data_IF_180698947842
#
_entry.id   IF_180698947842
#
_cell.length_a   1.000
_cell.length_b   1.000
_cell.length_c   1.000
_cell.angle_alpha   90.00
_cell.angle_beta   90.00
_cell.angle_gamma   90.00
#
_symmetry.space_group_name_H-M   'P 1'
#
loop_
_entity.id
_entity.type
_entity.pdbx_description
1 polymer ?
#
# COMPACT_ATOMS: atom_id res chain seq x y z
N UNK A 1 23.37 -8.14 -48.47
CA UNK A 1 23.70 -7.59 -47.32
C UNK A 1 22.12 -7.13 -46.77
N UNK A 2 21.68 -8.06 -46.12
CA UNK A 2 20.51 -7.00 -45.88
C UNK A 2 20.38 -7.38 -44.23
N UNK A 3 20.49 -6.49 -42.97
CA UNK A 3 20.33 -5.98 -41.99
C UNK A 3 18.57 -6.18 -41.35
N UNK A 4 18.07 -7.80 -40.76
CA UNK A 4 16.66 -7.19 -40.18
C UNK A 4 16.77 -6.33 -39.15
N UNK A 5 15.69 -5.35 -39.23
CA UNK A 5 15.24 -4.35 -38.17
C UNK A 5 14.42 -5.47 -37.12
N UNK A 6 13.93 -4.68 -36.10
CA UNK A 6 12.81 -5.03 -35.43
C UNK A 6 12.24 -6.15 -34.53
N UNK A 7 13.05 -6.00 -33.59
CA UNK A 7 12.26 -6.60 -32.29
C UNK A 7 11.53 -5.48 -31.33
N UNK A 8 10.00 -5.41 -31.65
CA UNK A 8 8.98 -5.27 -31.00
C UNK A 8 8.74 -5.71 -29.80
N UNK A 9 9.05 -5.09 -28.70
CA UNK A 9 8.49 -5.57 -27.55
C UNK A 9 6.73 -6.02 -27.14
N UNK A 10 6.87 -7.58 -26.61
CA UNK A 10 5.66 -8.03 -26.84
C UNK A 10 4.50 -7.56 -25.82
N UNK A 11 5.01 -6.46 -24.78
CA UNK A 11 4.36 -6.23 -23.44
C UNK A 11 3.64 -4.88 -23.73
N UNK A 12 4.18 -3.91 -24.71
CA UNK A 12 3.48 -2.58 -24.79
C UNK A 12 1.74 -2.78 -25.47
N UNK A 13 0.88 -3.52 -25.65
CA UNK A 13 -0.16 -3.56 -26.57
C UNK A 13 -0.77 -3.53 -25.74
N UNK A 14 -0.82 -3.66 -24.36
CA UNK A 14 -2.52 -3.72 -23.31
C UNK A 14 -2.69 -2.98 -22.47
N UNK A 15 -1.43 -2.55 -22.07
CA UNK A 15 -1.30 -1.36 -21.34
C UNK A 15 -2.25 -0.06 -21.87
N UNK A 16 -2.01 0.55 -22.95
CA UNK A 16 -2.51 1.49 -23.68
C UNK A 16 -4.01 1.28 -24.39
N UNK A 17 -4.33 0.38 -24.13
CA UNK A 17 -5.96 0.40 -24.93
C UNK A 17 -6.69 0.23 -23.83
N UNK A 18 -6.79 0.06 -22.47
CA UNK A 18 -7.70 0.26 -21.20
C UNK A 18 -7.46 1.72 -20.57
N UNK A 19 -6.42 2.30 -20.74
CA UNK A 19 -6.33 3.96 -20.20
C UNK A 19 -7.22 4.71 -21.11
N UNK A 20 -7.18 4.15 -22.60
CA UNK A 20 -8.48 4.87 -23.58
C UNK A 20 -10.00 4.07 -23.28
N UNK A 21 -9.51 3.12 -22.74
CA UNK A 21 -11.53 2.71 -22.34
C UNK A 21 -11.77 3.47 -20.93
N UNK A 22 -11.24 3.57 -20.14
CA UNK A 22 -11.38 4.56 -18.83
C UNK A 22 -11.68 5.78 -19.19
N UNK A 23 -11.03 6.60 -20.33
CA UNK A 23 -11.34 7.82 -20.18
C UNK A 23 -12.65 8.01 -21.14
N UNK A 24 -12.88 7.01 -22.09
CA UNK A 24 -14.00 7.41 -23.09
C UNK A 24 -15.60 7.17 -22.29
N UNK A 25 -15.07 6.28 -20.66
CA UNK A 25 -16.51 6.42 -19.78
C UNK A 25 -16.48 7.34 -19.31
N UNK A 26 -15.80 8.23 -18.73
CA UNK A 26 -16.07 9.40 -18.02
C UNK A 26 -16.20 10.77 -18.86
N UNK A 27 -16.38 10.54 -20.12
CA UNK A 27 -16.81 11.25 -21.42
C UNK A 27 -18.07 11.06 -21.51
N UNK A 28 -18.71 9.97 -21.76
CA UNK A 28 -19.82 9.63 -21.66
C UNK A 28 -21.29 10.22 -20.44
N UNK A 29 -20.70 9.88 -19.37
CA UNK A 29 -21.44 10.55 -18.60
C UNK A 29 -21.78 12.34 -18.64
N UNK A 30 -21.10 13.04 -19.30
CA UNK A 30 -21.52 14.81 -19.35
C UNK A 30 -22.16 14.70 -20.42
N UNK A 31 -22.73 13.80 -20.83
CA UNK A 31 -24.08 14.38 -21.99
C UNK A 31 -25.40 13.76 -21.74
N UNK A 32 -25.68 14.85 -20.48
CA UNK A 32 -27.37 15.28 -21.01
C UNK A 32 -27.67 17.27 -20.31
N UNK A 33 -28.76 17.39 -21.25
CA UNK A 33 -28.48 19.08 -20.70
C UNK A 33 -29.63 19.33 -19.95
N UNK A 34 -29.22 20.85 -19.49
CA UNK A 34 -30.07 21.89 -19.64
C UNK A 34 -29.56 22.99 -18.96
N UNK A 35 -29.63 24.13 -19.82
CA UNK A 35 -29.92 25.24 -20.02
C UNK A 35 -31.26 25.53 -19.95
N UNK A 36 -32.16 27.35 -19.24
CA UNK A 36 -32.22 28.71 -19.91
C UNK A 36 -31.69 29.46 -18.93
N UNK A 37 -30.66 30.20 -19.46
CA UNK A 37 -30.69 31.25 -19.97
C UNK A 37 -31.00 33.08 -19.10
N UNK A 38 -30.04 33.75 -19.43
CA UNK A 38 -29.36 35.04 -19.37
C UNK A 38 -30.76 36.22 -19.22
N UNK A 39 -30.98 37.32 -18.03
CA UNK A 39 -30.99 38.41 -18.04
C UNK A 39 -30.12 39.31 -17.50
N UNK A 40 -29.42 40.51 -18.56
CA UNK A 40 -28.49 41.59 -18.09
C UNK A 40 -29.53 42.36 -18.01
N UNK A 41 -29.16 43.56 -17.36
CA UNK A 41 -29.69 45.13 -17.67
C UNK A 41 -30.62 45.50 -16.88
N UNK A 42 -30.04 46.73 -15.97
CA UNK A 42 -30.59 48.02 -15.57
C UNK A 42 -31.85 48.22 -14.97
N UNK A 43 -31.60 48.70 -13.52
CA UNK A 43 -31.96 50.33 -13.96
C UNK A 43 -31.62 50.67 -11.88
N UNK A 44 -30.47 51.38 -11.76
CA UNK A 44 -30.58 52.87 -10.76
C UNK A 44 -30.17 53.00 -9.33
N UNK A 45 -29.31 53.23 -8.66
CA UNK A 45 -29.19 54.26 -7.53
C UNK A 45 -29.60 55.10 -7.64
N UNK A 46 -29.88 56.18 -6.47
CA UNK A 46 -29.75 55.63 -5.18
C UNK A 46 -30.37 56.45 -3.96
N UNK A 47 -30.27 56.31 -2.53
CA UNK A 47 -29.77 57.05 -1.67
C UNK A 47 -30.16 56.17 -0.39
N UNK A 48 -29.23 56.61 0.83
CA UNK A 48 -29.31 57.05 2.19
C UNK A 48 -30.09 56.72 3.50
N UNK A 49 -29.58 56.37 4.55
CA UNK A 49 -29.30 56.38 6.09
C UNK A 49 -31.14 55.88 6.47
N UNK A 50 -31.24 54.77 7.33
CA UNK A 50 -31.67 54.97 8.59
C UNK A 50 -31.73 54.07 9.60
N UNK A 51 -31.34 53.83 11.05
CA UNK A 51 -31.25 53.24 12.37
C UNK A 51 -32.66 53.42 12.64
N UNK A 52 -33.64 52.15 12.51
CA UNK A 52 -33.89 52.37 14.27
C UNK A 52 -35.25 50.23 14.15
N UNK A 53 -35.13 50.11 15.42
CA UNK A 53 -36.31 49.12 15.94
C UNK A 53 -37.49 49.28 16.29
N UNK A 54 -38.54 48.78 16.06
CA UNK A 54 -39.40 48.18 16.47
C UNK A 54 -39.98 46.98 16.75
N UNK A 55 -40.49 46.19 17.51
CA UNK A 55 -41.84 44.85 17.18
C UNK A 55 -43.16 45.53 16.98
N UNK A 56 -43.80 44.95 16.09
CA UNK A 56 -45.24 43.96 16.87
C UNK A 56 -46.32 43.40 15.86
N UNK A 57 -47.03 42.72 16.20
CA UNK A 57 -47.84 41.81 15.98
C UNK A 57 -48.42 42.02 14.98
N UNK A 58 -49.07 40.61 14.41
CA UNK A 58 -50.18 40.00 14.02
C UNK A 58 -51.40 40.49 13.04
N UNK A 59 -51.70 40.08 12.26
CA UNK A 59 -53.18 39.69 11.45
C UNK A 59 -53.23 38.21 11.14
N UNK A 60 -54.30 37.85 11.52
CA UNK A 60 -54.98 36.44 10.77
C UNK A 60 -55.86 36.43 9.66
N UNK A 61 -55.83 35.46 9.04
CA UNK A 61 -56.96 35.63 7.91
C UNK A 61 -56.79 33.98 7.77
N UNK A 62 -57.83 33.37 8.64
CA UNK A 62 -58.51 31.74 8.51
C UNK A 62 -59.08 31.23 7.10
N UNK A 63 -58.96 30.47 6.56
CA UNK A 63 -59.93 29.84 5.46
C UNK A 63 -59.81 28.28 5.98
N UNK A 64 -60.49 27.82 6.72
CA UNK A 64 -60.94 26.36 7.21
C UNK A 64 -61.45 25.62 6.23
N UNK A 65 -60.94 24.55 6.20
CA UNK A 65 -61.77 23.11 4.94
C UNK A 65 -60.80 21.70 5.86
N UNK A 66 -61.58 21.62 6.86
CA UNK A 66 -62.23 20.10 7.26
C UNK A 66 -61.01 19.08 6.80
N UNK A 67 -61.04 18.43 8.06
CA UNK A 67 -60.77 16.81 7.89
C UNK A 67 -61.38 15.69 7.55
N UNK A 68 -60.86 14.74 7.30
CA UNK A 68 -61.42 13.59 8.18
C UNK A 68 -60.36 12.46 8.76
N UNK A 69 -60.46 12.36 10.25
CA UNK A 69 -59.68 11.22 10.81
C UNK A 69 -59.86 10.21 10.05
N UNK A 70 -58.73 9.35 10.22
CA UNK A 70 -58.78 7.91 10.03
C UNK A 70 -57.83 7.18 11.47
N UNK A 71 -58.11 6.65 12.48
CA UNK A 71 -57.04 6.38 13.86
C UNK A 71 -56.48 5.16 13.40
N UNK A 72 -55.12 5.18 13.76
CA UNK A 72 -54.87 3.81 13.97
C UNK A 72 -53.75 4.18 14.80
N UNK A 73 -53.86 4.00 16.41
CA UNK A 73 -52.87 4.13 17.39
C UNK A 73 -52.15 2.95 18.08
N UNK A 74 -51.66 2.22 17.12
CA UNK A 74 -50.92 0.88 17.41
C UNK A 74 -49.89 0.92 18.45
N UNK A 75 -50.82 0.99 19.77
CA UNK A 75 -49.42 0.32 21.12
C UNK A 75 -48.61 -1.13 20.63
N UNK A 76 -47.16 -1.00 20.61
CA UNK A 76 -46.58 -2.49 21.03
C UNK A 76 -46.18 -2.25 22.23
N UNK A 77 -46.70 -3.01 22.75
CA UNK A 77 -46.45 -3.97 24.21
C UNK A 77 -45.10 -4.51 24.34
N UNK A 78 -44.81 -3.37 25.68
CA UNK A 78 -43.51 -4.01 26.14
C UNK A 78 -43.64 -4.90 27.55
N UNK A 79 -44.01 -6.44 26.64
CA UNK A 79 -44.29 -7.72 27.48
C UNK A 79 -44.36 -8.40 26.31
N UNK A 80 -42.72 -8.53 26.42
CA UNK A 80 -42.41 -9.94 26.11
C UNK A 80 -40.52 -10.08 25.89
N UNK A 81 -39.97 -9.30 26.65
CA UNK A 81 -38.22 -9.49 26.60
C UNK A 81 -37.77 -10.25 28.05
N UNK A 82 -38.61 -10.42 28.98
CA UNK A 82 -38.25 -11.26 29.92
C UNK A 82 -38.00 -12.56 29.99
N UNK A 83 -38.21 -13.41 29.38
CA UNK A 83 -37.97 -15.09 28.91
C UNK A 83 -36.73 -15.27 27.85
N UNK A 84 -35.77 -14.24 27.32
CA UNK A 84 -34.88 -14.49 26.49
C UNK A 84 -33.35 -14.61 27.55
N UNK A 85 -33.65 -13.50 28.68
CA UNK A 85 -32.47 -13.34 29.59
C UNK A 85 -32.34 -14.47 30.69
N UNK A 86 -33.32 -15.34 30.67
CA UNK A 86 -33.41 -16.64 31.88
C UNK A 86 -32.43 -17.47 30.82
N UNK A 87 -33.23 -17.88 29.45
CA UNK A 87 -32.22 -19.08 29.01
C UNK A 87 -30.83 -18.69 28.47
N UNK A 88 -30.30 -17.58 28.41
CA UNK A 88 -29.08 -16.85 28.14
C UNK A 88 -28.25 -17.14 29.94
N UNK A 89 -28.84 -17.06 30.37
CA UNK A 89 -28.17 -17.00 31.83
C UNK A 89 -27.88 -18.78 31.86
N UNK A 90 -28.81 -19.25 31.89
CA UNK A 90 -28.54 -20.69 32.08
C UNK A 90 -27.46 -21.31 31.14
N UNK A 91 -27.36 -20.88 30.24
CA UNK A 91 -26.51 -21.54 28.79
C UNK A 91 -25.61 -20.96 29.61
N UNK A 92 -24.81 -19.82 30.24
CA UNK A 92 -24.06 -19.45 30.86
C UNK A 92 -23.59 -20.26 32.31
N UNK A 93 -24.04 -20.41 33.10
CA UNK A 93 -24.04 -21.39 33.88
C UNK A 93 -23.51 -22.82 33.59
N UNK A 94 -24.10 -23.59 32.31
CA UNK A 94 -23.53 -25.03 32.01
C UNK A 94 -22.23 -24.95 31.58
N UNK A 95 -21.52 -23.50 30.54
CA UNK A 95 -20.34 -23.82 29.99
C UNK A 95 -19.50 -23.47 31.21
N UNK A 96 -19.76 -22.72 32.46
CA UNK A 96 -18.85 -22.79 33.10
C UNK A 96 -18.37 -23.58 34.24
N UNK A 97 -19.48 -25.15 33.95
CA UNK A 97 -19.14 -26.03 34.52
C UNK A 97 -17.88 -27.53 33.88
N UNK A 98 -17.47 -27.27 33.07
CA UNK A 98 -16.78 -27.55 31.99
C UNK A 98 -15.41 -27.60 32.10
N UNK A 99 -15.10 -26.85 33.17
CA UNK A 99 -13.30 -26.48 33.31
C UNK A 99 -12.61 -26.86 34.49
N UNK A 100 -13.15 -28.31 35.07
CA UNK A 100 -12.29 -28.56 36.06
C UNK A 100 -12.14 -30.15 35.80
N UNK A 101 -10.93 -30.09 35.23
CA UNK A 101 -10.45 -31.42 34.73
C UNK A 101 -9.33 -31.58 35.73
N UNK A 102 -9.18 -32.61 36.91
CA UNK A 102 -7.89 -32.26 37.91
C UNK A 102 -6.38 -32.78 37.40
N UNK A 103 -5.32 -31.84 37.87
CA UNK A 103 -4.15 -32.21 37.81
C UNK A 103 -3.86 -33.56 38.22
N UNK A 104 -3.50 -35.07 37.97
CA UNK A 104 -2.98 -35.94 38.84
C UNK A 104 -1.33 -35.61 39.24
N UNK A 105 -1.05 -34.88 39.66
CA UNK A 105 0.35 -35.02 40.50
C UNK A 105 0.97 -36.50 40.85
N UNK A 106 1.88 -37.20 39.93
CA UNK A 106 2.43 -38.43 40.67
C UNK A 106 4.04 -38.00 40.47
N UNK A 107 4.34 -37.24 42.04
CA UNK A 107 5.62 -36.82 42.48
C UNK A 107 6.50 -38.24 42.38
N UNK A 108 8.17 -37.87 42.49
CA UNK A 108 8.85 -38.88 43.46
C UNK A 108 9.71 -40.14 42.34
N UNK A 109 10.63 -39.66 41.42
CA UNK A 109 12.25 -40.24 42.19
C UNK A 109 13.13 -38.85 41.90
N UNK A 110 13.40 -38.27 42.43
CA UNK A 110 14.99 -37.54 42.56
C UNK A 110 16.05 -38.59 43.18
N UNK A 111 16.47 -39.18 41.84
CA UNK A 111 18.20 -39.76 42.62
C UNK A 111 18.99 -39.45 41.37
N UNK A 112 19.84 -38.70 41.80
CA UNK A 112 21.20 -38.45 40.32
C UNK A 112 22.06 -39.52 41.80
N UNK A 113 23.28 -40.41 40.40
CA UNK A 113 24.25 -39.93 40.96
C UNK A 113 25.30 -39.51 39.88
N UNK A 114 26.38 -39.30 40.34
CA UNK A 114 27.53 -38.65 39.45
C UNK A 114 28.20 -40.06 38.56
N UNK A 115 28.85 -39.24 37.65
CA UNK A 115 30.32 -40.22 37.46
C UNK A 115 29.66 -40.03 35.64
N UNK A 116 31.54 -38.88 35.00
CA UNK A 116 32.35 -38.65 35.26
C UNK A 116 32.76 -37.96 33.67
N UNK A 117 33.67 -36.62 33.92
CA UNK A 117 34.56 -36.49 32.89
C UNK A 117 33.93 -36.50 31.73
N UNK A 118 33.86 -35.76 30.82
CA UNK A 118 34.24 -35.91 29.63
C UNK A 118 34.31 -33.93 29.77
N UNK A 119 35.79 -33.97 28.80
CA UNK A 119 36.29 -32.37 28.59
C UNK A 119 35.99 -32.08 27.08
N UNK A 120 34.65 -31.62 27.16
CA UNK A 120 34.28 -30.31 25.68
C UNK A 120 35.34 -29.32 25.86
N UNK A 121 36.51 -29.01 26.19
CA UNK A 121 36.36 -27.51 25.94
C UNK A 121 36.65 -27.56 24.10
N UNK A 122 35.70 -26.78 23.81
CA UNK A 122 35.37 -25.96 22.50
C UNK A 122 35.14 -24.64 22.60
N UNK A 123 35.91 -23.60 23.11
CA UNK A 123 36.15 -22.78 22.26
C UNK A 123 35.30 -21.78 21.47
N UNK A 124 35.36 -20.27 22.48
CA UNK A 124 34.81 -19.45 22.93
C UNK A 124 33.61 -19.18 21.20
N UNK A 125 32.40 -19.72 21.18
CA UNK A 125 31.22 -19.08 20.78
C UNK A 125 31.71 -17.53 20.87
N UNK A 126 32.81 -16.62 20.32
CA UNK A 126 32.33 -15.16 19.84
C UNK A 126 31.19 -14.77 19.00
N UNK A 127 30.40 -14.43 20.23
CA UNK A 127 29.29 -13.60 19.75
C UNK A 127 29.52 -13.68 18.23
N UNK A 128 29.83 -13.83 16.72
CA UNK A 128 29.62 -13.60 15.70
C UNK A 128 28.51 -12.58 15.06
N UNK A 129 28.65 -11.48 15.30
CA UNK A 129 27.91 -10.31 14.90
C UNK A 129 27.02 -10.77 14.18
N UNK A 130 25.71 -10.28 14.20
CA UNK A 130 24.86 -10.67 12.62
C UNK A 130 25.59 -10.31 11.68
N UNK A 131 26.45 -9.67 11.05
CA UNK A 131 27.17 -9.53 10.01
C UNK A 131 27.05 -10.38 8.64
N UNK A 132 25.95 -10.95 8.60
CA UNK A 132 25.61 -11.54 7.62
C UNK A 132 24.86 -11.25 6.87
N UNK A 133 24.69 -10.10 7.06
CA UNK A 133 24.04 -8.78 6.00
C UNK A 133 25.00 -8.52 5.00
N UNK A 134 25.84 -9.35 5.07
CA UNK A 134 26.98 -9.20 3.64
C UNK A 134 27.01 -10.32 2.28
N UNK A 135 26.25 -11.43 2.59
CA UNK A 135 25.46 -12.09 1.71
C UNK A 135 24.78 -11.84 0.46
N UNK A 136 24.75 -10.42 0.11
CA UNK A 136 23.89 -9.79 -1.05
C UNK A 136 25.41 -9.77 -2.26
N UNK A 137 26.22 -9.99 -2.14
CA UNK A 137 27.17 -10.55 -3.53
C UNK A 137 27.17 -11.05 -3.94
N UNK A 138 25.90 -11.59 -4.65
CA UNK A 138 26.01 -12.38 -6.17
C UNK A 138 25.62 -11.76 -7.15
N UNK A 139 27.29 -11.72 -7.68
CA UNK A 139 27.24 -10.61 -9.12
C UNK A 139 26.02 -10.46 -10.27
N UNK A 140 25.51 -9.12 -10.01
CA UNK A 140 24.66 -8.63 -10.85
C UNK A 140 25.98 -8.80 -12.19
N UNK A 141 25.63 -9.37 -13.58
CA UNK A 141 26.30 -9.47 -14.24
C UNK A 141 25.96 -8.15 -15.63
N UNK A 142 27.13 -7.03 -14.34
CA UNK A 142 26.61 -5.76 -14.77
C UNK A 142 28.20 -5.47 -15.50
N UNK A 143 27.40 -5.14 -16.95
CA UNK A 143 28.65 -4.17 -17.67
C UNK A 143 28.40 -2.99 -16.86
N UNK A 144 29.23 -2.76 -15.77
CA UNK A 144 29.35 -1.65 -14.82
C UNK A 144 30.04 -0.20 -15.62
N UNK A 145 30.61 -0.28 -16.65
CA UNK A 145 30.69 1.07 -17.50
C UNK A 145 29.78 1.78 -18.15
N UNK A 146 28.48 1.08 -17.94
CA UNK A 146 27.55 1.46 -19.25
C UNK A 146 26.01 1.77 -18.39
N UNK A 147 26.18 2.04 -16.86
CA UNK A 147 24.77 2.25 -16.73
C UNK A 147 24.25 3.37 -16.75
N UNK A 148 23.51 3.86 -16.84
CA UNK A 148 22.62 5.11 -17.97
C UNK A 148 21.22 5.95 -16.97
N UNK A 149 21.84 6.58 -15.98
CA UNK A 149 21.53 7.17 -15.03
C UNK A 149 20.95 8.55 -15.58
N UNK A 150 20.86 8.91 -16.91
CA UNK A 150 20.71 10.44 -17.84
C UNK A 150 19.26 10.72 -16.98
N UNK A 151 19.03 12.13 -17.21
CA UNK A 151 17.65 12.76 -16.08
C UNK A 151 16.72 11.95 -16.84
N UNK A 152 16.74 11.96 -17.91
CA UNK A 152 15.36 11.35 -19.18
C UNK A 152 15.36 10.16 -18.81
N UNK A 153 16.02 9.00 -18.55
CA UNK A 153 15.45 7.42 -17.55
C UNK A 153 15.39 7.91 -15.88
N UNK A 154 15.99 8.83 -15.10
CA UNK A 154 15.44 9.24 -14.26
C UNK A 154 14.15 8.80 -14.22
N UNK A 155 13.71 10.50 -14.59
CA UNK A 155 12.23 11.05 -14.70
C UNK A 155 11.63 9.78 -15.48
N UNK A 156 11.93 8.91 -16.43
CA UNK A 156 10.88 8.16 -16.59
C UNK A 156 10.62 6.50 -15.73
N UNK A 157 11.47 6.33 -14.77
CA UNK A 157 12.03 5.72 -13.50
C UNK A 157 10.96 5.87 -12.42
N UNK A 158 11.03 7.36 -12.07
CA UNK A 158 10.31 8.06 -11.17
C UNK A 158 8.35 8.03 -11.64
N UNK A 159 8.31 8.21 -13.35
CA UNK A 159 6.79 8.19 -13.57
C UNK A 159 5.93 7.38 -13.67
N UNK A 160 6.90 5.74 -13.78
CA UNK A 160 6.47 4.48 -13.47
C UNK A 160 6.34 3.94 -11.82
N UNK A 161 7.14 4.94 -11.56
CA UNK A 161 6.95 4.63 -9.72
C UNK A 161 5.57 5.20 -9.35
N UNK A 162 5.67 6.37 -10.06
CA UNK A 162 4.17 7.00 -9.17
C UNK A 162 3.09 6.40 -9.98
N UNK A 163 2.75 6.14 -10.84
CA UNK A 163 2.21 5.58 -11.82
C UNK A 163 1.47 3.86 -11.25
N UNK A 164 2.78 2.93 -10.70
CA UNK A 164 2.75 2.11 -10.10
C UNK A 164 1.92 1.93 -8.37
N UNK A 165 2.05 2.98 -8.02
CA UNK A 165 1.75 3.26 -6.59
C UNK A 165 0.25 3.44 -6.84
N UNK A 166 -0.10 4.44 -7.76
CA UNK A 166 -1.59 4.66 -7.61
C UNK A 166 -2.45 3.47 -8.22
N UNK A 167 -1.73 2.59 -9.04
CA UNK A 167 -2.58 1.17 -9.58
C UNK A 167 -2.76 0.35 -8.37
N UNK A 168 -1.65 0.34 -7.67
CA UNK A 168 -1.77 -0.76 -6.83
C UNK A 168 -2.23 -0.57 -5.73
N UNK A 169 -2.46 1.20 -5.03
CA UNK A 169 -3.55 1.40 -3.71
C UNK A 169 -4.88 1.05 -4.46
N UNK A 170 -5.16 1.26 -6.03
CA UNK A 170 -6.25 1.41 -6.50
C UNK A 170 -7.02 -0.30 -6.41
N UNK A 171 -5.96 -1.30 -7.24
CA UNK A 171 -6.01 -2.89 -6.75
C UNK A 171 -6.48 -3.37 -5.22
N UNK A 172 -5.84 -2.46 -4.80
CA UNK A 172 -5.23 -2.88 -3.33
C UNK A 172 -7.00 -2.79 -2.36
N UNK A 173 -7.64 -1.30 -2.37
CA UNK A 173 -8.83 -0.73 -2.47
C UNK A 173 -9.73 -1.61 -2.89
N UNK A 174 -10.02 -1.80 -4.17
CA UNK A 174 -11.20 -2.42 -4.92
C UNK A 174 -11.10 -4.35 -4.32
N UNK A 175 -9.94 -4.86 -4.30
CA UNK A 175 -10.14 -6.25 -3.80
C UNK A 175 -9.97 -6.26 -2.10
N UNK A 176 -9.98 -5.49 -1.46
CA UNK A 176 -10.93 -5.57 0.11
C UNK A 176 -12.25 -4.78 0.14
N UNK A 177 -12.39 -3.55 -0.94
CA UNK A 177 -13.90 -3.13 -0.77
C UNK A 177 -13.74 -1.99 -0.17
N UNK A 178 -12.41 -1.69 1.01
CA UNK A 178 -12.36 -0.09 1.82
C UNK A 178 -11.16 1.02 1.23
N UNK A 179 -11.35 1.69 1.98
CA UNK A 179 -10.42 2.94 1.62
C UNK A 179 -8.92 2.47 2.35
N UNK A 180 -7.99 2.95 1.44
CA UNK A 180 -6.31 3.12 2.39
C UNK A 180 -6.49 3.36 3.37
N UNK A 181 -7.59 4.56 4.20
CA UNK A 181 -7.35 5.53 5.49
C UNK A 181 -8.08 3.60 6.48
N UNK A 182 -9.20 3.34 5.95
CA UNK A 182 -9.75 2.76 6.81
C UNK A 182 -8.75 0.91 6.71
N UNK A 183 -8.17 0.90 5.71
CA UNK A 183 -7.29 -0.96 5.76
C UNK A 183 -5.96 -0.13 7.06
N UNK A 184 -5.35 0.84 6.46
CA UNK A 184 -4.48 1.26 7.60
C UNK A 184 -4.84 1.19 8.80
N UNK A 185 -6.25 1.48 9.28
CA UNK A 185 -6.95 1.83 10.64
C UNK A 185 -7.05 0.19 11.02
N UNK A 186 -7.59 -0.88 10.20
CA UNK A 186 -7.90 -1.94 10.77
C UNK A 186 -6.60 -2.67 10.97
N UNK A 187 -5.33 -2.70 10.34
CA UNK A 187 -4.09 -3.33 10.46
C UNK A 187 -3.02 -2.45 10.93
N UNK A 188 -3.39 -1.63 11.95
CA UNK A 188 -2.31 -0.87 12.24
C UNK A 188 -1.44 -1.24 13.34
N UNK A 189 -2.04 -2.34 13.83
CA UNK A 189 -1.38 -3.14 15.17
C UNK A 189 -0.22 -4.71 14.33
N UNK A 190 -0.48 -4.52 13.16
CA UNK A 190 -0.17 -5.61 12.35
C UNK A 190 1.61 -5.11 11.61
N UNK A 191 2.36 -5.43 11.99
CA UNK A 191 3.83 -4.81 11.30
C UNK A 191 4.36 -6.40 10.69
N UNK A 192 5.04 -6.30 9.58
CA UNK A 192 5.74 -6.91 8.33
C UNK A 192 6.73 -7.45 8.36
N UNK A 193 7.37 -7.99 9.37
CA UNK A 193 8.78 -8.82 9.62
C UNK A 193 9.51 -8.99 8.20
N UNK A 194 9.83 -8.13 7.63
CA UNK A 194 10.45 -8.47 5.85
C UNK A 194 11.67 -7.23 6.40
N UNK A 195 12.53 -8.06 6.01
CA UNK A 195 14.10 -7.21 6.24
C UNK A 195 14.47 -7.16 4.46
N UNK A 196 15.01 -5.95 3.98
CA UNK A 196 15.37 -5.23 2.81
C UNK A 196 15.83 -3.89 2.78
N UNK A 197 17.07 -3.60 1.53
CA UNK A 197 17.86 -2.52 1.65
C UNK A 197 17.49 -1.37 2.56
N UNK A 198 16.07 -1.07 2.07
CA UNK A 198 15.58 0.19 2.08
C UNK A 198 14.33 0.14 3.38
N UNK A 199 14.58 -0.80 3.84
CA UNK A 199 13.47 -1.35 5.18
C UNK A 199 13.56 -0.11 6.24
N UNK A 200 14.93 0.79 6.38
CA UNK A 200 14.78 1.94 7.14
C UNK A 200 14.32 3.12 6.70
N UNK A 201 14.35 3.55 5.44
CA UNK A 201 13.71 4.70 4.62
C UNK A 201 12.16 4.56 4.48
N UNK A 202 11.57 3.28 4.40
CA UNK A 202 10.18 2.73 4.45
C UNK A 202 9.44 2.88 5.83
N UNK A 203 10.52 2.48 7.28
CA UNK A 203 9.49 2.83 8.08
C UNK A 203 10.25 4.15 8.92
N UNK A 204 10.46 5.75 7.96
CA UNK A 204 10.83 6.83 8.19
C UNK A 204 9.77 7.74 7.85
N UNK A 205 8.73 8.32 8.11
CA UNK A 205 7.35 9.13 7.45
C UNK A 205 8.38 10.37 7.39
N UNK A 206 9.67 11.28 7.48
CA UNK A 206 10.10 11.83 7.45
C UNK A 206 11.04 11.73 6.42
N UNK A 207 11.19 10.58 5.73
CA UNK A 207 12.77 10.15 4.47
C UNK A 207 12.67 11.43 3.38
N UNK A 208 13.18 12.52 3.43
CA UNK A 208 13.12 13.06 2.20
C UNK A 208 14.16 13.08 1.22
N UNK A 209 14.68 11.75 0.84
CA UNK A 209 15.70 11.17 -0.40
C UNK A 209 17.10 11.61 -0.50
N UNK A 210 17.45 11.98 0.49
CA UNK A 210 18.64 12.03 0.64
C UNK A 210 19.62 10.87 1.46
N UNK A 211 20.67 10.71 0.86
CA UNK A 211 21.42 9.51 1.03
C UNK A 211 23.18 9.81 0.91
N UNK A 212 23.88 9.31 1.41
CA UNK A 212 24.89 9.93 1.98
C UNK A 212 25.92 8.72 0.70
N UNK A 213 25.10 7.90 0.00
CA UNK A 213 25.51 6.84 -0.96
C UNK A 213 25.48 7.47 -2.19
N UNK A 214 26.72 6.43 -3.35
CA UNK A 214 26.54 7.13 -4.92
C UNK A 214 24.97 6.48 -5.19
N UNK A 215 24.57 7.35 -6.70
CA UNK A 215 23.75 6.53 -7.19
C UNK A 215 23.64 5.29 -7.48
N UNK A 216 25.08 4.47 -7.67
CA UNK A 216 24.96 3.54 -8.28
C UNK A 216 24.55 2.18 -6.81
N UNK A 217 24.89 2.90 -5.62
CA UNK A 217 24.65 2.20 -4.58
C UNK A 217 23.37 2.40 -4.40
N UNK A 218 22.91 3.61 -4.28
CA UNK A 218 21.20 3.73 -4.11
C UNK A 218 20.47 3.12 -4.97
N UNK A 219 20.42 2.86 -6.32
CA UNK A 219 20.39 1.96 -6.98
C UNK A 219 20.10 0.59 -7.04
N UNK A 220 21.12 -0.10 -6.90
CA UNK A 220 21.16 -0.99 -6.17
C UNK A 220 20.63 -1.73 -5.18
N UNK A 221 20.13 -0.59 -3.97
CA UNK A 221 19.45 -0.85 -3.43
C UNK A 221 17.94 -0.65 -3.54
N UNK A 222 17.49 0.36 -4.26
CA UNK A 222 16.33 -0.04 -5.48
C UNK A 222 16.07 -1.69 -5.60
N UNK A 223 16.89 -2.22 -6.53
CA UNK A 223 16.60 -3.13 -6.99
C UNK A 223 16.10 -4.40 -6.34
N UNK A 224 17.38 -4.63 -4.98
CA UNK A 224 17.52 -6.04 -3.93
C UNK A 224 16.17 -5.30 -2.91
N UNK A 225 15.59 -3.88 -2.94
CA UNK A 225 14.39 -4.26 -1.75
C UNK A 225 12.96 -4.55 -2.93
N UNK A 226 13.16 -4.30 -4.34
CA UNK A 226 11.98 -4.65 -5.32
C UNK A 226 11.94 -6.25 -5.39
N UNK A 227 13.51 -6.87 -5.35
CA UNK A 227 13.37 -8.23 -5.87
C UNK A 227 12.88 -9.23 -4.84
N UNK A 228 13.10 -8.37 -3.35
CA UNK A 228 12.43 -9.15 -2.22
C UNK A 228 11.15 -8.76 -1.76
N UNK A 229 10.83 -7.75 -2.41
CA UNK A 229 9.11 -7.78 -2.32
C UNK A 229 8.71 -8.27 -3.15
N UNK A 230 8.94 -8.29 -4.65
CA UNK A 230 8.15 -9.40 -5.19
C UNK A 230 8.37 -10.44 -4.74
N UNK A 231 9.49 -11.38 -4.96
CA UNK A 231 9.45 -12.62 -3.66
C UNK A 231 8.56 -13.28 -3.06
N UNK A 232 8.55 -12.23 -2.16
CA UNK A 232 6.97 -12.37 -1.38
C UNK A 232 5.92 -12.01 -1.77
N UNK A 233 5.38 -11.60 -2.43
CA UNK A 233 4.20 -11.38 -3.46
C UNK A 233 3.91 -12.04 -4.22
N UNK A 234 5.07 -12.89 -5.02
CA UNK A 234 4.75 -14.22 -5.63
C UNK A 234 3.89 -15.00 -4.51
N UNK A 235 4.78 -15.37 -3.38
CA UNK A 235 4.32 -16.61 -2.49
C UNK A 235 3.36 -16.31 -2.52
N UNK A 236 2.61 -15.07 -1.22
CA UNK A 236 1.68 -14.55 -1.15
C UNK A 236 0.27 -15.04 -2.13
N UNK A 237 0.98 -14.59 -3.46
CA UNK A 237 -0.39 -14.54 -4.61
C UNK A 237 -0.72 -15.52 -5.18
N UNK A 238 0.54 -16.69 -5.18
CA UNK A 238 0.15 -18.08 -5.08
C UNK A 238 -0.89 -18.72 -4.13
N UNK A 239 -0.90 -18.40 -3.45
CA UNK A 239 -1.62 -18.98 -1.85
C UNK A 239 -2.79 -18.64 -2.37
N UNK A 240 -3.15 -17.59 -2.68
CA UNK A 240 -4.85 -16.78 -3.22
C UNK A 240 -5.65 -17.86 -3.98
N UNK A 241 -6.79 -17.60 -3.59
CA UNK A 241 -7.76 -18.65 -4.65
C UNK A 241 -7.44 -18.05 -6.56
N UNK A 242 -7.97 -18.70 -7.87
CA UNK A 242 -7.58 -18.33 -8.70
C UNK A 242 -8.56 -17.26 -9.24
N UNK A 243 -9.76 -16.82 -8.42
CA UNK A 243 -9.97 -15.97 -9.44
C UNK A 243 -9.55 -14.01 -8.06
N UNK A 244 -9.46 -14.39 -7.08
CA UNK A 244 -8.78 -13.22 -6.73
C UNK A 244 -7.20 -13.14 -6.77
N UNK A 245 -6.22 -13.99 -7.18
CA UNK A 245 -5.28 -13.80 -8.03
C UNK A 245 -5.21 -13.51 -9.72
N UNK A 246 -6.04 -13.36 -10.11
CA UNK A 246 -6.06 -13.93 -11.58
C UNK A 246 -6.71 -11.92 -11.81
N UNK A 247 -7.80 -11.88 -10.96
CA UNK A 247 -8.42 -10.38 -11.04
C UNK A 247 -7.43 -9.14 -10.45
N UNK A 248 -6.97 -9.34 -9.44
CA UNK A 248 -6.19 -8.28 -8.77
C UNK A 248 -4.51 -8.27 -8.65
N UNK A 249 -4.09 -9.68 -7.76
CA UNK A 249 -2.50 -9.68 -7.00
C UNK A 249 -1.54 -10.34 -8.58
N UNK A 250 -2.09 -10.87 -9.50
CA UNK A 250 -0.97 -10.75 -10.54
C UNK A 250 -0.56 -9.84 -11.06
N UNK A 251 -1.72 -8.84 -11.34
CA UNK A 251 -1.38 -7.51 -11.97
C UNK A 251 0.07 -6.57 -10.84
N UNK A 252 -0.44 -6.84 -9.67
CA UNK A 252 0.31 -6.37 -8.01
C UNK A 252 1.51 -7.16 -8.89
N UNK A 253 1.95 -8.05 -8.84
CA UNK A 253 3.37 -9.02 -9.17
C UNK A 253 3.85 -8.28 -10.87
N UNK A 254 3.04 -8.10 -11.50
CA UNK A 254 3.07 -7.48 -13.32
C UNK A 254 4.15 -6.39 -12.92
N UNK A 255 3.52 -5.54 -11.89
CA UNK A 255 4.03 -3.96 -11.38
C UNK A 255 4.96 -3.83 -10.72
N UNK A 256 5.54 -5.08 -9.73
CA UNK A 256 6.63 -4.72 -9.15
C UNK A 256 7.70 -5.33 -9.97
N UNK A 257 7.45 -6.48 -11.13
CA UNK A 257 8.53 -7.24 -12.59
C UNK A 257 8.79 -5.68 -12.75
N UNK A 258 7.82 -5.62 -13.59
CA UNK A 258 7.84 -3.99 -14.63
C UNK A 258 8.86 -2.64 -13.37
N UNK A 259 8.77 -2.71 -12.43
CA UNK A 259 9.68 -1.67 -11.68
C UNK A 259 11.07 -2.23 -11.83
N UNK A 260 11.31 -3.65 -11.73
CA UNK A 260 12.25 -4.45 -11.39
C UNK A 260 13.06 -4.20 -13.09
N UNK A 261 12.27 -4.48 -13.72
CA UNK A 261 12.84 -4.22 -15.42
C UNK A 261 13.03 -2.69 -15.52
N UNK A 262 12.62 -1.77 -15.27
CA UNK A 262 12.82 -0.65 -15.21
C UNK A 262 14.44 -0.22 -14.82
N UNK A 263 14.69 -0.65 -13.56
CA UNK A 263 15.89 -0.45 -12.67
C UNK A 263 17.16 -1.43 -13.27
N UNK A 264 16.57 -1.99 -13.66
CA UNK A 264 17.62 -3.01 -14.56
C UNK A 264 18.43 -1.99 -15.72
N UNK A 265 17.50 -1.80 -16.16
CA UNK A 265 17.53 -0.78 -17.23
C UNK A 265 18.43 0.83 -16.81
N UNK A 266 18.27 1.35 -15.81
CA UNK A 266 18.99 2.37 -15.25
C UNK A 266 20.51 1.08 -15.49
N UNK A 267 21.05 0.33 -14.57
CA UNK A 267 21.72 -0.55 -14.25
C UNK A 267 22.48 -0.79 -15.41
N UNK A 268 22.30 -0.88 -16.62
CA UNK A 268 22.64 -1.72 -17.73
C UNK A 268 22.84 -3.44 -17.20
N UNK A 269 21.98 -4.37 -16.35
CA UNK A 269 22.21 -5.13 -16.02
C UNK A 269 20.88 -6.09 -15.55
N UNK A 270 21.10 -7.34 -15.72
CA UNK A 270 20.12 -8.40 -15.53
C UNK A 270 20.19 -8.82 -14.35
N UNK A 271 19.53 -9.14 -13.37
CA UNK A 271 20.31 -9.91 -12.30
C UNK A 271 19.65 -11.44 -12.26
N UNK A 272 20.74 -11.88 -11.81
CA UNK A 272 20.46 -13.43 -11.35
C UNK A 272 19.49 -13.34 -9.78
N UNK A 273 18.36 -13.42 -10.27
CA UNK A 273 17.48 -13.71 -8.99
C UNK A 273 17.97 -14.22 -7.76
N UNK A 274 18.17 -13.50 -6.60
CA UNK A 274 18.62 -13.99 -5.13
C UNK A 274 17.77 -14.36 -3.89
N UNK A 275 17.33 -15.28 -3.26
CA UNK A 275 17.10 -15.34 -1.80
C UNK A 275 16.39 -16.07 -1.34
N UNK A 276 16.24 -17.44 -0.99
CA UNK A 276 15.55 -17.75 0.39
C UNK A 276 15.24 -16.98 1.11
N UNK A 277 13.89 -16.48 1.59
CA UNK A 277 13.52 -15.66 2.67
C UNK A 277 13.36 -16.71 3.96
N UNK A 278 14.30 -16.94 4.86
CA UNK A 278 14.33 -17.91 5.75
C UNK A 278 13.25 -18.41 6.67
N UNK A 279 12.33 -17.24 6.92
CA UNK A 279 11.49 -16.89 8.34
C UNK A 279 10.34 -15.84 7.54
N UNK A 280 9.03 -16.62 7.54
CA UNK A 280 8.14 -16.16 7.54
C UNK A 280 7.62 -14.82 7.83
N UNK A 281 7.63 -13.93 7.16
CA UNK A 281 7.34 -12.61 6.93
C UNK A 281 6.36 -11.60 7.81
N UNK A 282 5.07 -13.04 7.54
CA UNK A 282 4.05 -12.55 8.52
C UNK A 282 3.67 -12.86 9.75
N UNK A 283 4.61 -13.16 10.69
CA UNK A 283 4.26 -13.86 12.17
C UNK A 283 3.13 -13.27 12.64
N UNK A 284 1.45 -13.63 12.30
CA UNK A 284 0.52 -13.23 13.10
C UNK A 284 0.16 -12.02 12.33
N UNK A 285 0.17 -11.76 10.99
CA UNK A 285 -0.50 -11.16 10.33
C UNK A 285 -1.70 -11.55 9.81
N UNK A 286 -3.06 -11.37 10.03
CA UNK A 286 -4.27 -11.58 9.63
C UNK A 286 -4.74 -11.94 8.14
N UNK A 287 -3.99 -10.67 7.10
CA UNK A 287 -4.14 -11.01 6.16
C UNK A 287 -2.78 -10.85 5.20
N UNK A 288 -1.93 -11.70 4.85
CA UNK A 288 -0.95 -11.53 4.19
C UNK A 288 -0.44 -10.99 3.03
N UNK A 289 -1.56 -10.63 2.28
CA UNK A 289 -1.95 -9.93 1.14
C UNK A 289 -1.70 -8.40 1.10
N UNK A 290 -2.41 -8.17 2.52
CA UNK A 290 -2.88 -6.75 2.69
C UNK A 290 -1.55 -6.21 2.83
N UNK A 291 -0.83 -6.35 3.89
CA UNK A 291 0.87 -6.81 4.58
C UNK A 291 1.66 -6.56 4.00
N UNK A 292 1.77 -7.56 2.46
CA UNK A 292 2.79 -7.68 1.73
C UNK A 292 2.74 -5.98 0.24
N UNK A 293 1.48 -6.22 -0.08
CA UNK A 293 0.56 -5.26 -1.09
C UNK A 293 0.86 -3.80 -0.46
N UNK A 294 0.94 -3.32 1.43
CA UNK A 294 0.87 -2.08 1.57
C UNK A 294 2.85 -1.82 2.03
N UNK A 295 3.26 -3.01 2.14
CA UNK A 295 4.88 -2.51 2.73
C UNK A 295 5.10 -2.41 1.23
N UNK A 296 4.77 -2.74 -0.61
CA UNK A 296 4.83 -2.88 -1.46
C UNK A 296 4.64 -1.18 -1.60
N UNK A 297 3.61 -1.14 -1.46
CA UNK A 297 3.28 0.77 -1.46
C UNK A 297 3.84 1.97 -0.66
N UNK A 298 4.67 1.41 0.09
CA UNK A 298 5.51 2.80 1.11
C UNK A 298 6.81 2.70 0.52
N UNK A 299 7.48 1.37 0.10
CA UNK A 299 8.52 0.93 -0.78
C UNK A 299 8.71 2.38 -1.90
N UNK A 300 7.55 2.29 -2.86
CA UNK A 300 7.09 2.86 -4.15
C UNK A 300 7.32 4.28 -3.87
N UNK A 301 6.51 4.35 -2.87
CA UNK A 301 6.71 6.08 -1.94
C UNK A 301 7.96 6.62 -1.55
N UNK A 302 9.00 5.79 -0.87
CA UNK A 302 10.65 5.73 -1.25
C UNK A 302 11.23 6.34 -2.37
N UNK A 303 10.64 5.12 -3.26
CA UNK A 303 11.46 4.98 -4.44
C UNK A 303 10.98 6.57 -5.37
N UNK A 304 9.76 6.79 -5.29
CA UNK A 304 9.32 8.25 -5.89
C UNK A 304 9.99 9.51 -5.20
N UNK A 305 10.42 9.50 -3.81
CA UNK A 305 11.36 10.37 -3.45
C UNK A 305 12.55 10.69 -3.36
N UNK A 306 13.07 9.10 -3.59
CA UNK A 306 14.51 8.93 -4.04
C UNK A 306 14.48 8.92 -5.61
N UNK A 307 13.75 8.67 -6.45
CA UNK A 307 14.14 9.12 -7.93
C UNK A 307 13.47 10.79 -8.03
N UNK A 308 12.94 11.48 -7.58
CA UNK A 308 13.36 13.08 -7.64
C UNK A 308 14.24 13.46 -7.03
N UNK A 309 15.15 12.81 -5.84
CA UNK A 309 16.17 13.59 -5.17
C UNK A 309 16.98 12.78 -6.54
N UNK A 310 17.14 12.23 -7.43
CA UNK A 310 18.26 11.48 -8.32
C UNK A 310 18.40 12.57 -9.37
N UNK A 311 17.03 12.50 -9.99
CA UNK A 311 16.48 13.74 -11.18
C UNK A 311 16.89 15.15 -10.71
N UNK A 312 16.82 15.56 -9.22
CA UNK A 312 16.95 17.11 -9.43
C UNK A 312 18.99 17.17 -9.52
N UNK A 313 19.49 16.31 -8.83
CA UNK A 313 20.80 15.81 -9.12
C UNK A 313 21.27 15.85 -10.31
N UNK A 314 20.92 15.33 -10.88
CA UNK A 314 21.28 14.55 -12.48
C UNK A 314 21.14 15.91 -13.19
N UNK A 315 20.44 16.54 -13.38
CA UNK A 315 19.67 17.54 -14.06
C UNK A 315 20.86 19.05 -13.86
N UNK A 316 21.19 19.23 -12.43
CA UNK A 316 21.85 19.98 -12.22
C UNK A 316 23.71 19.79 -12.30
N UNK A 317 23.65 18.42 -12.92
CA UNK A 317 25.23 18.09 -13.30
C UNK A 317 25.23 18.51 -14.35
N UNK A 318 24.55 17.65 -15.98
CA UNK A 318 24.35 17.95 -16.87
C UNK A 318 23.43 19.52 -17.51
N UNK A 319 23.31 20.48 -16.07
CA UNK A 319 23.14 21.89 -16.53
C UNK A 319 24.56 22.66 -16.50
N UNK A 320 25.59 22.24 -15.35
CA UNK A 320 26.79 22.99 -14.99
C UNK A 320 28.03 22.20 -16.81
N UNK A 321 27.35 20.90 -17.26
CA UNK A 321 28.35 20.48 -18.42
C UNK A 321 28.45 20.90 -19.59
N UNK A 322 26.54 21.41 -19.59
CA UNK A 322 26.33 22.30 -21.07
C UNK A 322 26.90 23.92 -20.67
N UNK A 323 27.19 24.54 -19.76
CA UNK A 323 27.64 25.53 -19.15
C UNK A 323 29.30 25.61 -19.96
N UNK A 324 29.72 24.46 -18.96
CA UNK A 324 31.21 24.48 -19.14
C UNK A 324 31.52 24.16 -20.67
N UNK A 325 30.69 23.38 -21.81
CA UNK A 325 30.39 23.42 -23.25
C UNK A 325 30.96 24.25 -23.91
N UNK A 326 30.11 25.34 -23.16
CA UNK A 326 29.65 26.67 -24.07
C UNK A 326 30.90 27.83 -23.78
N UNK A 327 32.06 27.89 -22.91
CA UNK A 327 33.02 28.51 -22.43
C UNK A 327 34.55 27.93 -23.64
#
# INVERSE_FOLDING_TARGET
MQMPTTMLSKCGGFVTRRNNQMLAKTEQSSQQPSRPESLSERLQEPIEQATSTTTDTATATATAFVCPRLCAQQSCSLLSCGSYFGVLLLLILCASYSSALPRRALGRHLILPHRHHVHLRSAGQEHKSMDNFLEYKKKLNCTLNRANYSASNLKHALDVVIGTRASTIDLLTAYFNATEEELARCYHLHHLTLEYPLKDEVNNSQYDGRSNRSLEEDVLAIYHSLDRIRWVLVNVTNSLDTKDRNNYFQYIVEKAEHNIENVEALLNCTGEGVGHIRFDPFQKHPHPEYGIVNEFVKLLHVLEVKYSYMLSQQEAVEAAEAVEAVE
#
